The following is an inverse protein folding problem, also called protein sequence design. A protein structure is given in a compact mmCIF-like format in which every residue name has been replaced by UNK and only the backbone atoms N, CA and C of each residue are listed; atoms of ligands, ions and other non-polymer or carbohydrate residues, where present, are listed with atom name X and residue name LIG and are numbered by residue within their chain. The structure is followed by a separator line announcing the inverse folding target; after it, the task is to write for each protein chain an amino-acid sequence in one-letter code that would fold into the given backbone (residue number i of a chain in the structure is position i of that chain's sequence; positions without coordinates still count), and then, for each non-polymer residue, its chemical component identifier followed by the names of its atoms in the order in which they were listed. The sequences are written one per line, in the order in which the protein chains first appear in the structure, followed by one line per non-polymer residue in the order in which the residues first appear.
data_IF_066939191540
#
_entry.id   IF_066939191540
#
_cell.length_a   1.000
_cell.length_b   1.000
_cell.length_c   1.000
_cell.angle_alpha   90.00
_cell.angle_beta   90.00
_cell.angle_gamma   90.00
#
_symmetry.space_group_name_H-M   'P 1'
#
loop_
_entity.id
_entity.type
_entity.pdbx_description
1 polymer ?
#
# COMPACT_ATOMS: atom_id res chain seq x y z
N UNK A 1 15.31 -5.85 -21.13
CA UNK A 1 14.15 -4.75 -21.05
C UNK A 1 14.27 -3.94 -19.66
N UNK A 2 15.01 -3.13 -18.93
CA UNK A 2 14.75 -2.74 -17.84
C UNK A 2 13.08 -2.29 -17.68
N UNK A 3 12.55 -2.62 -16.80
CA UNK A 3 11.07 -2.39 -16.68
C UNK A 3 10.48 -0.95 -16.99
N UNK A 4 11.48 0.14 -16.30
CA UNK A 4 11.19 1.20 -17.13
C UNK A 4 10.58 1.73 -18.37
N UNK A 5 10.99 0.48 -19.01
CA UNK A 5 11.16 0.70 -20.49
C UNK A 5 9.69 0.17 -21.01
N UNK A 6 8.82 -0.88 -20.49
CA UNK A 6 7.98 -1.06 -20.89
C UNK A 6 6.32 -0.08 -20.26
N UNK A 7 5.62 0.06 -21.47
CA UNK A 7 5.49 1.80 -21.29
C UNK A 7 3.74 1.23 -21.18
N UNK A 8 3.61 0.20 -21.06
CA UNK A 8 2.45 -0.29 -20.37
C UNK A 8 2.42 -0.12 -18.95
N UNK A 9 3.01 -1.17 -18.28
CA UNK A 9 4.12 -1.10 -17.07
C UNK A 9 4.02 0.40 -16.31
N UNK A 10 5.13 1.45 -17.09
CA UNK A 10 4.72 2.69 -16.69
C UNK A 10 3.34 3.38 -16.20
N UNK A 11 2.61 2.90 -17.38
CA UNK A 11 1.13 3.56 -17.83
C UNK A 11 0.15 3.27 -16.42
N UNK A 12 0.46 1.84 -16.35
CA UNK A 12 -0.21 1.22 -15.04
C UNK A 12 -0.12 1.93 -13.61
N UNK A 13 1.40 1.64 -13.18
CA UNK A 13 2.05 2.43 -12.40
C UNK A 13 2.02 4.11 -12.04
N UNK A 14 1.84 4.43 -12.94
CA UNK A 14 1.79 6.10 -12.92
C UNK A 14 -0.13 6.24 -12.47
N UNK A 15 -0.85 5.62 -12.87
CA UNK A 15 -2.23 5.43 -12.83
C UNK A 15 -2.67 5.43 -11.25
N UNK A 16 -1.74 4.15 -10.93
CA UNK A 16 -1.90 3.65 -9.00
C UNK A 16 -1.56 4.71 -8.30
N UNK A 17 0.08 5.25 -8.32
CA UNK A 17 0.32 6.74 -7.90
C UNK A 17 -0.58 7.38 -7.73
N UNK A 18 -0.54 7.70 -9.01
CA UNK A 18 -2.20 8.91 -9.38
C UNK A 18 -2.92 9.00 -8.15
N UNK A 19 -3.78 7.44 -7.90
CA UNK A 19 -4.85 7.19 -7.38
C UNK A 19 -5.01 7.37 -5.79
N UNK A 20 -3.45 6.70 -4.91
CA UNK A 20 -3.00 6.85 -3.99
C UNK A 20 -2.43 8.06 -3.37
N UNK A 21 -2.14 9.29 -4.44
CA UNK A 21 -1.75 10.40 -3.94
C UNK A 21 -3.50 11.51 -4.26
N UNK A 22 -4.07 10.84 -4.61
CA UNK A 22 -5.31 11.74 -4.68
C UNK A 22 -6.35 11.38 -3.38
N UNK A 23 -6.05 10.25 -2.79
CA UNK A 23 -6.63 9.84 -1.84
C UNK A 23 -6.16 9.85 -0.87
N UNK A 24 -5.16 10.53 -0.39
CA UNK A 24 -3.83 10.75 0.95
C UNK A 24 -4.19 12.30 0.47
N UNK A 25 -4.26 13.22 -0.18
CA UNK A 25 -4.97 14.63 -0.47
C UNK A 25 -6.20 14.99 -0.25
N UNK A 26 -7.13 14.43 -0.13
CA UNK A 26 -8.18 14.31 0.30
C UNK A 26 -8.23 13.95 1.55
N UNK A 27 -7.80 12.93 2.14
CA UNK A 27 -8.01 12.33 3.38
C UNK A 27 -7.41 13.58 4.57
N UNK A 28 -6.09 14.09 4.11
CA UNK A 28 -5.38 15.66 4.32
C UNK A 28 -6.13 16.04 4.36
N UNK A 29 -7.20 16.99 3.57
CA UNK A 29 -8.42 18.13 3.59
C UNK A 29 -9.34 17.55 4.59
N UNK A 30 -10.05 16.60 4.66
CA UNK A 30 -10.59 15.61 5.67
C UNK A 30 -10.44 15.98 7.11
N UNK A 31 -8.81 15.49 7.66
CA UNK A 31 -8.54 15.92 8.36
C UNK A 31 -8.18 17.02 9.17
N UNK A 32 -7.72 17.83 8.40
CA UNK A 32 -6.64 19.20 8.90
C UNK A 32 -7.70 20.56 8.45
N UNK A 33 -9.03 20.22 7.36
CA UNK A 33 -9.63 21.56 6.82
C UNK A 33 -10.77 20.91 6.66
N UNK A 34 -11.71 20.77 8.17
CA UNK A 34 -13.44 19.90 7.61
C UNK A 34 -14.02 21.38 7.81
N UNK A 35 -13.42 23.42 7.58
CA UNK A 35 -13.93 24.32 7.23
C UNK A 35 -14.69 23.98 6.27
N UNK A 36 -16.17 24.41 5.47
CA UNK A 36 -16.28 24.63 3.92
C UNK A 36 -16.98 23.46 2.95
N UNK A 37 -16.96 22.27 4.12
CA UNK A 37 -17.50 21.35 3.57
C UNK A 37 -18.89 21.19 4.39
N UNK A 38 -19.96 21.60 3.78
CA UNK A 38 -21.21 21.80 4.34
C UNK A 38 -21.88 20.65 5.26
N UNK A 39 -22.37 21.29 6.28
CA UNK A 39 -22.83 20.51 7.14
C UNK A 39 -23.92 19.50 7.77
N UNK A 40 -23.70 18.45 6.02
CA UNK A 40 -23.92 17.22 5.64
C UNK A 40 -23.09 16.03 5.64
N UNK A 41 -21.78 16.54 5.07
CA UNK A 41 -20.97 15.43 4.78
C UNK A 41 -20.72 14.55 6.03
N UNK A 42 -20.70 13.14 5.66
CA UNK A 42 -20.62 12.13 6.60
C UNK A 42 -19.21 11.84 6.35
N UNK A 43 -18.41 12.55 7.07
CA UNK A 43 -16.64 12.83 6.84
C UNK A 43 -16.67 10.86 7.40
N UNK A 44 -16.90 10.46 8.02
CA UNK A 44 -16.38 8.96 8.29
C UNK A 44 -16.82 8.04 6.58
N UNK A 45 -17.23 8.15 6.68
CA UNK A 45 -17.74 7.90 5.30
C UNK A 45 -17.11 8.16 4.00
N UNK A 46 -16.52 9.24 4.13
CA UNK A 46 -15.57 9.67 2.84
C UNK A 46 -14.32 9.48 3.01
N UNK A 47 -13.89 9.44 4.36
CA UNK A 47 -12.77 8.92 5.42
C UNK A 47 -12.46 7.39 5.09
N UNK A 48 -13.41 6.29 4.70
CA UNK A 48 -13.47 5.04 4.67
C UNK A 48 -13.56 4.66 2.97
N UNK A 49 -14.11 5.44 2.57
CA UNK A 49 -14.06 5.66 1.21
C UNK A 49 -12.69 6.00 0.55
N UNK A 50 -11.96 7.08 0.71
CA UNK A 50 -10.55 7.17 0.17
C UNK A 50 -9.31 6.51 0.97
N UNK A 51 -9.90 5.90 2.20
CA UNK A 51 -9.00 4.80 2.51
C UNK A 51 -8.93 3.35 2.31
N UNK A 52 -9.89 3.10 1.51
CA UNK A 52 -10.01 2.01 1.09
C UNK A 52 -9.39 2.14 -0.61
N UNK A 53 -10.15 3.44 -1.55
CA UNK A 53 -9.27 3.37 -2.40
C UNK A 53 -7.77 3.62 -2.51
N UNK A 54 -7.25 4.27 -1.31
CA UNK A 54 -5.81 4.36 -0.67
C UNK A 54 -5.19 2.94 -1.01
N UNK A 55 -5.68 2.39 -0.03
CA UNK A 55 -4.96 0.71 0.23
C UNK A 55 -5.15 0.09 -0.93
N UNK A 56 -5.66 0.02 -1.67
CA UNK A 56 -6.22 -1.04 -3.11
C UNK A 56 -5.28 0.20 -4.16
N UNK A 57 -4.93 0.62 -4.22
CA UNK A 57 -3.89 1.69 -5.00
C UNK A 57 -2.39 0.94 -4.21
N UNK A 58 -2.12 1.07 -3.13
CA UNK A 58 -0.91 1.06 -2.52
C UNK A 58 -0.67 -0.93 -2.85
N UNK A 59 -1.49 -1.28 -2.91
CA UNK A 59 -1.52 -2.98 -2.79
C UNK A 59 -1.40 -3.32 -4.92
N UNK A 60 -2.23 -2.90 -5.70
CA UNK A 60 -2.27 -2.94 -6.64
C UNK A 60 -0.44 -2.40 -7.45
N UNK A 61 0.28 -1.01 -6.39
CA UNK A 61 1.52 -0.43 -6.90
C UNK A 61 2.87 -2.20 -6.06
N UNK A 62 2.11 -2.57 -5.07
CA UNK A 62 3.00 -3.46 -4.40
C UNK A 62 2.67 -4.97 -5.22
N UNK A 63 1.84 -5.14 -5.92
CA UNK A 63 1.89 -6.83 -6.64
C UNK A 63 2.45 -6.49 -8.34
N UNK A 64 2.07 -5.05 -8.86
CA UNK A 64 2.62 -4.78 -10.15
C UNK A 64 4.69 -4.74 -9.83
N UNK A 65 4.91 -4.39 -8.99
CA UNK A 65 6.10 -4.14 -7.71
C UNK A 65 6.64 -5.94 -7.74
N UNK A 66 6.30 -6.45 -6.78
CA UNK A 66 6.49 -7.86 -6.63
C UNK A 66 6.38 -8.93 -8.05
N UNK A 67 5.62 -8.66 -8.91
CA UNK A 67 5.03 -9.81 -9.89
C UNK A 67 6.26 -9.24 -11.34
N UNK A 68 6.31 -8.17 -11.37
CA UNK A 68 7.43 -7.60 -12.86
C UNK A 68 8.69 -7.29 -12.21
N UNK A 69 9.24 -6.50 -10.87
CA UNK A 69 10.08 -5.85 -10.94
C UNK A 69 11.05 -7.04 -10.57
N UNK A 70 12.43 -7.24 -11.27
CA UNK A 70 13.06 -8.39 -11.25
C UNK A 70 14.44 -7.85 -11.06
N UNK A 71 15.11 -7.94 -9.83
CA UNK A 71 16.56 -7.16 -9.38
C UNK A 71 16.07 -5.57 -9.43
N UNK A 72 16.52 -4.68 -8.33
CA UNK A 72 17.84 -4.93 -7.03
C UNK A 72 17.65 -5.22 -6.19
N UNK A 73 17.82 -6.42 -4.93
CA UNK A 73 17.74 -6.15 -3.96
C UNK A 73 15.67 -6.50 -3.31
N UNK A 74 15.61 -8.12 -3.51
CA UNK A 74 14.96 -8.75 -2.48
C UNK A 74 14.74 -7.41 -0.81
N UNK A 75 13.54 -6.91 -0.84
CA UNK A 75 13.05 -6.47 -0.05
C UNK A 75 12.56 -7.01 1.19
N UNK A 76 13.22 -7.11 1.99
CA UNK A 76 13.15 -8.03 3.53
C UNK A 76 11.62 -7.96 3.76
N UNK A 77 11.44 -9.32 3.65
CA UNK A 77 10.13 -10.14 4.50
C UNK A 77 11.12 -9.67 6.17
N UNK A 78 9.97 -9.22 6.99
CA UNK A 78 10.04 -9.78 8.08
C UNK A 78 10.03 -11.10 8.31
N UNK A 79 10.95 -11.63 8.20
CA UNK A 79 11.48 -13.26 8.89
C UNK A 79 10.60 -13.23 10.44
N UNK A 80 9.61 -13.35 10.37
CA UNK A 80 9.64 -14.31 12.15
C UNK A 80 10.09 -15.35 11.82
N UNK A 81 11.38 -15.90 12.43
CA UNK A 81 11.69 -17.14 12.70
C UNK A 81 10.62 -18.11 13.54
N UNK A 82 10.24 -19.07 12.78
CA UNK A 82 9.96 -20.15 13.30
C UNK A 82 10.56 -21.01 13.79
N UNK A 83 11.09 -20.71 14.76
CA UNK A 83 12.03 -21.32 16.02
C UNK A 83 11.22 -22.74 16.61
N UNK A 84 11.84 -23.86 15.80
CA UNK A 84 11.28 -25.33 16.19
C UNK A 84 12.27 -25.87 17.16
N UNK A 85 11.19 -26.03 18.36
CA UNK A 85 11.07 -26.13 19.57
C UNK A 85 11.37 -27.61 19.63
N UNK A 86 12.87 -28.01 19.61
CA UNK A 86 13.59 -28.96 19.66
C UNK A 86 13.38 -29.57 20.93
N UNK A 87 12.51 -30.90 20.92
CA UNK A 87 12.49 -31.74 22.08
C UNK A 87 13.89 -31.71 22.47
N UNK A 88 14.67 -31.63 23.60
CA UNK A 88 15.20 -32.68 24.22
C UNK A 88 16.06 -32.09 25.77
N UNK A 89 15.28 -32.53 27.00
CA UNK A 89 16.22 -32.49 28.45
C UNK A 89 15.33 -33.30 28.83
N UNK A 90 16.32 -34.68 28.65
CA UNK A 90 16.45 -35.60 29.75
C UNK A 90 17.22 -35.49 31.46
N UNK A 91 16.22 -35.61 32.30
CA UNK A 91 17.36 -35.96 33.40
C UNK A 91 16.73 -35.25 34.59
N UNK A 92 16.51 -36.01 35.83
CA UNK A 92 16.75 -36.16 36.94
C UNK A 92 15.48 -36.53 37.99
#
# INVERSE_FOLDING_TARGET
MSEIENPLYRAAYSRYVAEQDESVANLLTLFNRPVGIGEHTDFLTEIDKWTEKGANAIDKIQFLANVFAQDEQKMITPAIPQEKVETSAQGA
#
